data_IF_010074532088
#
_entry.id   IF_010074532088
#
_cell.length_a   1.000
_cell.length_b   1.000
_cell.length_c   1.000
_cell.angle_alpha   90.00
_cell.angle_beta   90.00
_cell.angle_gamma   90.00
#
_symmetry.space_group_name_H-M   'P 1'
#
loop_
_entity.id
_entity.type
_entity.pdbx_description
1 polymer ?
#
# COMPACT_ATOMS: atom_id res chain seq x y z
N UNK A 1 -32.30 -4.03 -39.82
CA UNK A 1 -31.94 -2.70 -37.99
C UNK A 1 -31.38 -3.31 -37.63
N UNK A 2 -29.19 -3.22 -37.33
CA UNK A 2 -28.97 -3.43 -36.34
C UNK A 2 -28.42 -2.74 -35.68
N UNK A 3 -29.04 -3.28 -34.57
CA UNK A 3 -28.93 -2.26 -32.76
C UNK A 3 -27.29 -2.24 -32.61
N UNK A 4 -26.33 -1.29 -32.84
CA UNK A 4 -25.13 -1.11 -32.68
C UNK A 4 -24.68 -0.98 -30.89
N UNK A 5 -23.99 -2.04 -30.40
CA UNK A 5 -24.06 -2.20 -29.35
C UNK A 5 -22.69 -0.96 -28.63
N UNK A 6 -23.32 0.17 -28.00
CA UNK A 6 -22.43 1.32 -27.81
C UNK A 6 -21.52 0.34 -26.64
N UNK A 7 -20.07 0.66 -27.00
CA UNK A 7 -18.84 0.17 -26.08
C UNK A 7 -19.23 0.91 -24.56
N UNK A 8 -19.68 0.15 -23.36
CA UNK A 8 -19.39 0.82 -22.01
C UNK A 8 -18.07 1.45 -21.51
N UNK A 9 -18.20 2.74 -21.20
CA UNK A 9 -16.66 3.32 -20.27
C UNK A 9 -16.18 1.92 -19.50
N UNK A 10 -15.50 1.84 -19.28
CA UNK A 10 -14.75 1.44 -18.61
C UNK A 10 -14.01 1.65 -16.63
N UNK A 11 -15.68 2.40 -15.83
CA UNK A 11 -15.73 2.77 -14.86
C UNK A 11 -14.48 2.10 -13.36
N UNK A 12 -14.12 0.86 -13.93
CA UNK A 12 -13.16 0.15 -13.34
C UNK A 12 -11.63 0.85 -12.77
N UNK A 13 -11.44 1.95 -13.20
CA UNK A 13 -10.04 2.84 -12.76
C UNK A 13 -9.95 3.76 -12.00
N UNK A 14 -11.48 4.47 -11.86
CA UNK A 14 -11.25 5.65 -10.98
C UNK A 14 -10.97 5.43 -9.68
N UNK A 15 -12.16 4.67 -8.98
CA UNK A 15 -11.83 4.27 -7.36
C UNK A 15 -10.53 4.02 -6.52
N UNK A 16 -9.88 2.92 -7.05
CA UNK A 16 -8.63 2.51 -7.04
C UNK A 16 -7.49 4.12 -6.60
N UNK A 17 -7.69 4.57 -7.68
CA UNK A 17 -6.61 6.04 -8.10
C UNK A 17 -7.04 6.44 -6.93
N UNK A 18 -8.19 7.12 -7.01
CA UNK A 18 -8.89 8.50 -6.02
C UNK A 18 -8.52 7.77 -4.57
N UNK A 19 -8.64 6.68 -4.13
CA UNK A 19 -8.41 6.13 -2.64
C UNK A 19 -6.76 5.94 -2.59
N UNK A 20 -5.69 5.76 -3.63
CA UNK A 20 -4.17 6.15 -3.00
C UNK A 20 -4.12 7.00 -3.50
N UNK A 21 -4.51 8.30 -4.24
CA UNK A 21 -4.34 9.69 -3.64
C UNK A 21 -4.69 10.52 -2.07
N UNK A 22 -6.07 9.91 -2.42
CA UNK A 22 -7.01 10.36 -0.76
C UNK A 22 -5.64 9.47 -0.12
N UNK A 23 -5.04 8.96 0.16
CA UNK A 23 -3.68 8.02 1.21
C UNK A 23 -2.81 9.13 1.09
N UNK A 24 -2.79 9.19 0.21
CA UNK A 24 -0.96 9.93 0.48
C UNK A 24 -1.32 11.28 0.42
N UNK A 25 -2.46 12.32 -0.01
CA UNK A 25 -2.73 13.20 0.85
C UNK A 25 -3.10 13.69 2.30
N UNK A 26 -3.59 11.98 2.75
CA UNK A 26 -3.97 11.79 4.04
C UNK A 26 -2.63 12.07 4.75
N UNK A 27 -1.92 11.36 4.11
CA UNK A 27 -0.49 11.21 4.94
C UNK A 27 -0.02 12.49 4.52
N UNK A 28 0.52 12.68 3.51
CA UNK A 28 1.35 14.17 3.59
C UNK A 28 1.11 14.83 4.17
N UNK A 29 -0.27 15.11 4.40
CA UNK A 29 -0.86 16.45 5.53
C UNK A 29 -0.71 15.96 6.84
N UNK A 30 -0.60 15.19 7.31
CA UNK A 30 -0.01 14.32 8.66
C UNK A 30 1.74 14.51 8.89
N UNK A 31 2.38 14.15 7.68
CA UNK A 31 4.04 13.98 7.76
C UNK A 31 3.85 15.85 7.92
N UNK A 32 3.44 16.65 6.88
CA UNK A 32 4.10 17.99 6.97
C UNK A 32 3.48 19.03 8.15
N UNK A 33 2.24 18.63 8.58
CA UNK A 33 1.75 19.17 9.87
C UNK A 33 2.54 18.84 10.89
N UNK A 34 2.88 17.76 11.21
CA UNK A 34 3.73 17.04 11.97
C UNK A 34 5.50 17.67 12.09
N UNK A 35 5.79 17.66 11.05
CA UNK A 35 7.34 18.16 10.73
C UNK A 35 7.34 19.83 10.81
N UNK A 36 6.21 20.17 10.67
CA UNK A 36 6.08 21.81 11.11
C UNK A 36 6.22 21.80 12.49
N UNK A 37 4.80 21.11 12.81
CA UNK A 37 5.08 21.19 14.50
C UNK A 37 6.78 20.89 15.31
N UNK A 38 7.23 19.73 14.86
CA UNK A 38 8.12 19.65 15.35
C UNK A 38 9.50 20.72 15.40
N UNK A 39 9.39 20.89 13.81
CA UNK A 39 10.58 21.94 13.54
C UNK A 39 10.78 23.43 14.10
N UNK A 40 9.24 23.86 14.01
CA UNK A 40 8.70 25.52 14.16
C UNK A 40 8.73 25.89 15.66
N UNK A 41 8.03 24.73 16.44
CA UNK A 41 7.57 24.87 17.40
C UNK A 41 8.21 23.77 18.83
N UNK A 42 8.01 22.52 18.91
CA UNK A 42 8.74 21.76 19.85
C UNK A 42 10.10 21.71 20.26
N UNK A 43 10.92 21.88 19.09
CA UNK A 43 12.15 22.28 19.11
C UNK A 43 13.03 23.44 20.18
N UNK A 44 12.05 24.52 19.62
CA UNK A 44 12.41 25.81 19.74
C UNK A 44 11.58 26.49 21.15
N UNK A 45 10.94 25.29 21.42
CA UNK A 45 10.22 26.00 22.81
C UNK A 45 9.59 27.32 23.09
N UNK A 46 9.00 27.41 21.90
CA UNK A 46 8.25 28.69 21.89
C UNK A 46 6.61 29.08 22.88
N UNK A 47 5.85 29.66 22.53
CA UNK A 47 4.97 29.64 23.44
C UNK A 47 3.35 29.58 22.38
N UNK A 48 2.06 28.72 22.57
CA UNK A 48 1.66 28.26 21.25
C UNK A 48 0.64 29.18 20.76
N UNK A 49 0.17 29.28 19.71
CA UNK A 49 -0.25 30.08 18.86
C UNK A 49 -1.63 29.51 18.84
N UNK A 50 -2.31 30.47 18.35
CA UNK A 50 -3.85 29.98 17.78
C UNK A 50 -3.88 29.04 16.66
N UNK A 51 -2.71 29.42 15.56
CA UNK A 51 -2.39 29.24 14.70
C UNK A 51 -2.24 27.53 14.81
N UNK A 52 -1.38 26.93 15.74
CA UNK A 52 -0.60 25.98 15.95
C UNK A 52 -1.48 24.99 16.53
N UNK A 53 -2.73 25.69 17.17
CA UNK A 53 -3.49 24.72 18.05
C UNK A 53 -4.75 24.51 16.44
N UNK A 54 -4.80 24.87 15.62
CA UNK A 54 -5.58 24.53 14.23
C UNK A 54 -4.83 23.41 13.69
N UNK A 55 -3.31 23.55 13.67
CA UNK A 55 -2.59 22.43 12.96
C UNK A 55 -2.26 21.47 13.04
N UNK A 56 -2.35 21.49 15.15
CA UNK A 56 -2.56 20.11 15.55
C UNK A 56 -4.00 19.41 14.98
N UNK A 57 -5.39 20.25 15.49
CA UNK A 57 -6.40 19.93 15.17
C UNK A 57 -6.23 19.34 13.55
N UNK A 58 -6.02 19.77 12.49
CA UNK A 58 -6.08 19.47 11.21
C UNK A 58 -4.75 17.99 10.97
N UNK A 59 -3.70 18.12 12.00
CA UNK A 59 -3.26 16.93 12.23
C UNK A 59 -3.79 15.63 12.68
N UNK A 60 -4.84 15.62 13.45
CA UNK A 60 -5.37 14.77 13.75
C UNK A 60 -6.64 14.18 12.92
N UNK A 61 -7.35 15.44 11.92
CA UNK A 61 -8.23 15.24 11.26
C UNK A 61 -7.51 13.97 10.13
N UNK A 62 -6.25 14.65 9.52
CA UNK A 62 -5.14 13.63 8.47
C UNK A 62 -5.19 12.37 9.03
N UNK A 63 -4.88 12.54 10.63
CA UNK A 63 -4.81 11.38 10.83
C UNK A 63 -5.80 10.01 11.18
N UNK A 64 -6.67 10.63 10.97
CA UNK A 64 -7.91 9.64 11.03
C UNK A 64 -8.47 9.27 9.22
N UNK A 65 -8.12 10.04 8.75
CA UNK A 65 -8.21 9.79 7.25
C UNK A 65 -7.58 8.79 6.63
N UNK A 66 -6.36 8.93 7.00
CA UNK A 66 -4.88 7.77 6.52
C UNK A 66 -5.48 6.86 7.50
N UNK A 67 -5.67 6.67 8.57
CA UNK A 67 -6.31 5.55 9.51
C UNK A 67 -7.40 4.31 8.89
N UNK A 68 -8.48 5.31 8.43
CA UNK A 68 -9.82 4.93 7.56
C UNK A 68 -8.95 3.87 6.44
N UNK A 69 -8.23 4.83 5.87
CA UNK A 69 -7.76 4.76 4.56
C UNK A 69 -6.37 3.24 4.72
N UNK A 70 -5.97 3.36 5.70
CA UNK A 70 -4.82 2.12 5.78
C UNK A 70 -5.85 0.77 6.30
N UNK A 71 -6.97 1.08 6.64
CA UNK A 71 -7.79 -0.11 7.33
C UNK A 71 -8.21 -0.56 6.55
N UNK A 72 -8.62 0.24 5.21
CA UNK A 72 -9.55 -0.28 4.17
C UNK A 72 -8.50 -0.86 3.14
N UNK A 73 -7.48 -0.63 3.52
CA UNK A 73 -6.50 -1.41 2.14
C UNK A 73 -5.64 -3.15 2.97
N UNK A 74 -5.83 -2.64 4.27
CA UNK A 74 -5.70 -4.10 5.17
C UNK A 74 -5.73 -5.13 4.55
N UNK A 75 -7.43 -5.61 4.14
CA UNK A 75 -7.91 -7.15 4.03
C UNK A 75 -7.21 -7.18 2.40
N UNK A 76 -7.09 -6.26 1.80
CA UNK A 76 -6.52 -6.52 0.32
C UNK A 76 -5.01 -7.26 0.64
N UNK A 77 -3.99 -6.22 1.26
CA UNK A 77 -3.24 -7.01 1.42
C UNK A 77 -2.70 -7.83 2.28
N UNK A 78 -3.49 -8.20 3.15
CA UNK A 78 -3.75 -9.19 4.16
C UNK A 78 -4.05 -10.39 3.55
N UNK A 79 -4.91 -10.52 2.58
CA UNK A 79 -5.33 -11.59 2.19
C UNK A 79 -4.51 -11.91 1.07
N UNK A 80 -4.01 -11.49 0.21
CA UNK A 80 -3.09 -11.56 -1.00
C UNK A 80 -1.49 -12.26 -0.55
N UNK A 81 -1.44 -11.51 0.47
CA UNK A 81 0.33 -11.33 1.15
C UNK A 81 -0.01 -12.94 1.70
N UNK A 82 -1.04 -13.47 2.78
CA UNK A 82 -0.95 -14.19 3.35
C UNK A 82 -1.11 -15.60 2.32
N UNK A 83 -1.70 -15.78 1.55
CA UNK A 83 -2.08 -17.02 0.29
C UNK A 83 -0.66 -16.96 -0.21
N UNK A 84 0.21 -16.03 -0.75
CA UNK A 84 1.00 -16.03 -1.28
C UNK A 84 2.47 -16.12 -0.79
N UNK A 85 2.72 -16.15 0.56
CA UNK A 85 3.75 -16.66 1.52
C UNK A 85 4.91 -15.19 1.21
N UNK A 86 4.97 -14.85 0.14
CA UNK A 86 5.52 -13.50 -0.25
C UNK A 86 5.37 -12.11 0.32
N UNK A 87 6.27 -10.90 1.42
CA UNK A 87 6.18 -9.67 1.47
C UNK A 87 4.90 -9.83 2.53
N UNK A 88 5.22 -10.57 3.55
CA UNK A 88 4.55 -10.69 5.10
C UNK A 88 4.96 -9.89 6.21
N UNK A 89 6.14 -10.05 6.26
CA UNK A 89 6.90 -8.98 6.93
C UNK A 89 7.46 -7.85 6.60
N UNK A 90 7.08 -7.19 5.48
CA UNK A 90 7.07 -5.72 5.11
C UNK A 90 5.80 -5.14 5.33
N UNK A 91 4.70 -5.90 4.73
CA UNK A 91 3.07 -5.43 5.52
C UNK A 91 2.90 -5.38 6.56
N UNK A 92 3.35 -6.70 7.52
CA UNK A 92 3.20 -6.82 8.98
C UNK A 92 3.90 -5.32 9.67
N UNK A 93 5.06 -5.06 9.37
CA UNK A 93 5.83 -4.11 10.04
C UNK A 93 5.27 -2.97 9.90
N UNK A 94 4.90 -2.29 8.63
CA UNK A 94 3.77 -1.10 8.36
C UNK A 94 2.94 -1.40 9.47
N UNK A 95 2.19 -1.91 9.29
CA UNK A 95 0.93 -2.68 10.14
C UNK A 95 1.39 -1.62 11.69
N UNK A 96 2.03 -2.74 12.02
CA UNK A 96 2.76 -2.64 13.15
C UNK A 96 3.27 -1.72 13.56
N UNK A 97 4.06 -0.70 13.26
CA UNK A 97 4.30 0.32 13.38
C UNK A 97 3.51 1.84 13.34
N UNK A 98 1.93 1.70 12.43
CA UNK A 98 1.19 2.24 12.26
C UNK A 98 0.35 2.29 13.64
N UNK A 99 0.19 1.32 13.95
CA UNK A 99 -0.63 0.39 15.40
C UNK A 99 0.35 1.59 16.13
N UNK A 100 1.65 1.87 16.92
CA UNK A 100 2.32 2.39 17.69
C UNK A 100 1.86 3.66 17.37
N UNK A 101 2.10 3.85 16.53
CA UNK A 101 1.75 5.84 16.38
C UNK A 101 0.21 5.80 16.59
N UNK A 102 -0.63 5.26 16.45
CA UNK A 102 -1.88 5.44 16.61
C UNK A 102 -2.26 5.12 18.53
N UNK A 103 -1.75 4.27 18.74
CA UNK A 103 -1.35 4.29 20.55
C UNK A 103 -0.83 5.24 21.46
N UNK A 104 0.07 5.98 20.67
CA UNK A 104 1.04 6.68 21.45
C UNK A 104 0.09 8.30 21.20
N UNK A 105 -0.48 8.32 19.86
CA UNK A 105 -1.19 9.56 19.71
C UNK A 105 -2.61 9.41 20.04
N UNK A 106 -3.37 8.56 20.70
CA UNK A 106 -4.48 8.12 21.55
C UNK A 106 -3.92 8.73 22.72
N UNK A 107 -2.74 7.94 23.40
CA UNK A 107 -1.99 8.38 24.74
C UNK A 107 -1.85 9.72 24.91
N UNK A 108 -1.48 10.71 23.98
CA UNK A 108 -1.66 11.97 24.14
C UNK A 108 -2.82 12.77 24.19
N UNK A 109 -3.96 11.97 24.15
CA UNK A 109 -4.86 12.65 24.48
C UNK A 109 -5.73 12.09 25.69
N UNK A 110 -5.22 10.82 25.96
CA UNK A 110 -5.98 10.40 27.49
C UNK A 110 -5.26 9.87 28.38
N UNK A 111 -4.04 9.84 28.64
CA UNK A 111 -3.11 9.65 29.18
C UNK A 111 -2.75 10.51 30.40
N UNK A 112 -2.58 9.93 31.36
CA UNK A 112 -1.33 10.57 32.50
C UNK A 112 -0.30 11.42 32.29
N UNK A 113 0.46 12.55 32.84
CA UNK A 113 1.30 13.09 32.75
C UNK A 113 2.72 12.18 32.17
N UNK A 114 3.27 11.40 33.21
CA UNK A 114 4.26 10.32 32.42
C UNK A 114 4.22 9.88 31.40
N UNK A 115 2.99 9.23 30.99
CA UNK A 115 2.83 8.31 30.06
C UNK A 115 2.47 9.32 28.92
N UNK A 116 1.87 10.39 28.84
CA UNK A 116 1.98 11.34 28.00
C UNK A 116 2.84 11.52 27.21
N UNK A 117 4.11 12.25 28.19
CA UNK A 117 5.84 12.64 28.05
C UNK A 117 6.54 11.60 27.79
N UNK A 118 6.11 10.45 27.63
CA UNK A 118 6.81 9.50 27.18
C UNK A 118 5.93 8.72 25.76
N UNK A 119 4.52 9.21 25.61
CA UNK A 119 4.16 8.98 23.96
C UNK A 119 4.53 10.43 22.97
N UNK A 120 4.28 11.34 23.81
CA UNK A 120 5.00 11.97 23.07
C UNK A 120 6.54 12.00 22.26
N UNK A 121 7.46 11.87 22.46
CA UNK A 121 8.89 11.46 22.25
C UNK A 121 8.59 10.10 21.23
N UNK A 122 7.88 8.91 21.90
CA UNK A 122 7.52 8.45 20.69
C UNK A 122 6.95 8.80 19.52
N UNK A 123 5.75 8.96 19.83
CA UNK A 123 5.08 9.86 18.62
C UNK A 123 6.11 10.61 17.88
N UNK A 124 6.66 11.20 18.38
CA UNK A 124 7.44 12.16 17.78
C UNK A 124 8.81 11.77 16.74
N UNK A 125 9.22 10.50 17.36
CA UNK A 125 10.77 9.83 16.84
C UNK A 125 9.77 9.24 15.66
N UNK A 126 8.72 8.18 15.79
CA UNK A 126 8.51 7.41 15.19
C UNK A 126 7.81 8.66 14.12
N UNK A 127 7.20 9.79 14.30
CA UNK A 127 5.99 9.95 12.65
C UNK A 127 7.53 10.79 12.23
N UNK A 128 8.40 11.24 12.70
CA UNK A 128 9.86 11.97 12.02
C UNK A 128 10.58 10.64 10.78
N UNK A 129 10.56 9.59 11.79
CA UNK A 129 11.14 7.90 10.93
C UNK A 129 10.27 7.77 9.94
N UNK A 130 8.44 7.92 10.17
CA UNK A 130 7.82 7.62 8.81
C UNK A 130 8.18 8.52 7.93
N UNK A 131 8.01 9.76 7.84
CA UNK A 131 8.66 10.58 6.51
C UNK A 131 9.89 10.35 5.96
N UNK A 132 10.63 9.53 6.90
CA UNK A 132 12.16 9.03 5.39
C UNK A 132 11.71 7.49 5.31
N UNK A 133 11.25 6.75 5.86
CA UNK A 133 11.22 5.37 5.71
C UNK A 133 9.97 4.95 5.10
N UNK A 134 9.00 5.70 4.60
CA UNK A 134 7.87 5.35 3.96
C UNK A 134 7.90 5.52 2.77
N UNK A 135 8.48 6.38 2.46
CA UNK A 135 8.86 6.69 0.63
C UNK A 135 9.52 5.88 0.52
N UNK A 136 10.68 5.63 1.14
CA UNK A 136 11.90 4.40 1.05
C UNK A 136 11.04 2.93 0.64
N UNK A 137 10.05 2.46 1.41
CA UNK A 137 9.46 1.25 1.50
C UNK A 137 8.55 1.33 0.15
N UNK A 138 7.69 2.13 -0.38
CA UNK A 138 7.35 2.01 -1.28
C UNK A 138 8.21 1.57 -2.75
N UNK A 139 9.36 2.68 -2.75
CA UNK A 139 10.30 2.97 -3.51
C UNK A 139 11.01 1.54 -3.77
N UNK A 140 11.47 0.73 -2.67
CA UNK A 140 11.95 -0.28 -2.73
C UNK A 140 10.95 -1.68 -3.47
N UNK A 141 9.99 -1.28 -2.97
CA UNK A 141 8.52 -2.32 -2.86
C UNK A 141 8.61 -2.03 -4.59
N UNK A 142 8.26 -0.87 -5.29
CA UNK A 142 8.31 -0.89 -6.55
C UNK A 142 9.17 -0.79 -7.46
N UNK A 143 10.89 -1.15 -6.92
CA UNK A 143 12.00 -1.31 -7.63
C UNK A 143 11.91 -3.38 -7.73
N UNK A 144 11.59 -3.45 -6.28
CA UNK A 144 11.70 -5.22 -6.55
C UNK A 144 10.26 -6.20 -7.39
N UNK A 145 9.62 -5.12 -7.72
CA UNK A 145 8.25 -5.58 -8.80
C UNK A 145 8.83 -5.23 -10.00
N UNK A 146 8.93 -3.89 -10.28
CA UNK A 146 9.76 -3.76 -11.77
C UNK A 146 10.86 -4.77 -11.92
N UNK A 147 11.66 -5.64 -11.14
CA UNK A 147 12.96 -5.82 -11.17
C UNK A 147 11.76 -7.67 -11.83
N UNK A 148 10.94 -8.01 -11.14
CA UNK A 148 9.92 -9.06 -11.22
C UNK A 148 9.00 -9.52 -12.73
N UNK A 149 9.12 -8.16 -13.07
CA UNK A 149 8.28 -7.93 -14.45
C UNK A 149 8.35 -9.47 -15.31
N UNK A 150 7.41 -9.68 -15.89
CA UNK A 150 7.54 -11.28 -16.16
C UNK A 150 8.45 -10.89 -17.93
N UNK A 151 9.74 -12.17 -17.82
CA UNK A 151 10.50 -12.29 -18.92
C UNK A 151 9.30 -12.21 -20.19
N UNK A 152 9.05 -11.21 -20.63
CA UNK A 152 8.43 -11.66 -22.36
C UNK A 152 8.58 -13.03 -22.97
N UNK A 153 7.87 -14.04 -23.22
CA UNK A 153 8.61 -14.66 -24.37
C UNK A 153 8.74 -14.08 -25.47
N UNK A 154 10.02 -14.81 -25.93
CA UNK A 154 10.90 -14.43 -27.02
C UNK A 154 9.97 -14.63 -28.49
N UNK A 155 9.41 -13.46 -29.42
CA UNK A 155 8.80 -13.92 -30.71
C UNK A 155 9.69 -14.93 -31.23
N UNK A 156 9.02 -15.74 -31.47
CA UNK A 156 9.99 -16.75 -31.96
C UNK A 156 9.26 -18.30 -31.43
N UNK A 157 9.22 -18.34 -30.69
CA UNK A 157 9.02 -20.16 -29.89
C UNK A 157 7.63 -20.40 -30.05
N UNK A 158 6.65 -19.75 -29.83
CA UNK A 158 5.33 -20.00 -30.62
C UNK A 158 5.05 -20.74 -32.05
N UNK A 159 5.89 -20.47 -32.83
CA UNK A 159 5.67 -21.73 -34.11
C UNK A 159 6.36 -22.61 -34.35
N UNK A 160 7.40 -22.84 -33.48
CA UNK A 160 8.24 -23.76 -33.22
C UNK A 160 7.29 -25.26 -32.48
N UNK A 161 6.95 -24.68 -31.60
CA UNK A 161 6.16 -25.48 -30.36
C UNK A 161 4.63 -26.23 -31.18
N UNK A 162 3.98 -25.06 -32.50
CA UNK A 162 3.26 -25.68 -33.11
C UNK A 162 3.31 -26.56 -34.19
N UNK A 163 4.75 -26.45 -34.76
CA UNK A 163 5.16 -27.47 -35.34
C UNK A 163 5.57 -29.12 -34.81
N UNK A 164 5.81 -29.20 -33.58
CA UNK A 164 5.55 -30.37 -32.68
C UNK A 164 4.37 -31.18 -32.26
N UNK A 165 3.37 -30.34 -31.90
CA UNK A 165 2.23 -31.15 -31.23
C UNK A 165 1.34 -31.44 -33.10
N UNK A 166 2.08 -31.33 -34.17
CA UNK A 166 0.97 -31.71 -35.34
C UNK A 166 1.98 -33.04 -35.44
N UNK A 167 3.08 -33.34 -34.93
CA UNK A 167 3.38 -34.89 -34.89
C UNK A 167 2.61 -35.90 -34.49
N UNK A 168 1.39 -36.20 -34.73
CA UNK A 168 0.49 -36.95 -34.44
C UNK A 168 1.12 -38.49 -34.46
N UNK A 169 0.96 -39.40 -33.36
CA UNK A 169 1.67 -40.68 -33.59
C UNK A 169 0.71 -41.39 -34.49
N UNK A 170 0.38 -42.27 -35.37
CA UNK A 170 -0.13 -43.10 -36.68
C UNK A 170 -0.84 -43.98 -35.59
N UNK A 171 -1.93 -44.53 -36.02
CA UNK A 171 -2.66 -45.48 -35.18
C UNK A 171 -2.59 -46.81 -35.60
N UNK A 172 -2.37 -47.72 -34.58
CA UNK A 172 -2.11 -48.46 -34.56
C UNK A 172 -3.02 -49.79 -35.27
N UNK A 173 -2.97 -49.97 -36.59
CA UNK A 173 -4.02 -51.14 -36.67
C UNK A 173 -3.84 -52.26 -36.39
N UNK A 174 -4.87 -52.49 -34.79
CA UNK A 174 -5.51 -54.14 -34.73
C UNK A 174 -6.63 -54.04 -35.58
N UNK A 175 -5.99 -54.98 -36.56
CA UNK A 175 -6.69 -55.52 -37.24
C UNK A 175 -7.34 -57.14 -36.94
N UNK A 176 -8.23 -57.31 -37.03
CA UNK A 176 -9.17 -58.37 -36.29
C UNK A 176 -8.56 -60.04 -37.00
N UNK A 177 -8.26 -60.84 -36.20
CA UNK A 177 -7.61 -62.08 -36.39
C UNK A 177 -9.03 -63.10 -36.13
N UNK A 178 -9.88 -63.43 -37.15
CA UNK A 178 -10.91 -64.26 -37.19
C UNK A 178 -10.45 -66.29 -36.48
N UNK A 179 -10.90 -66.68 -35.52
CA UNK A 179 -10.84 -67.65 -35.42
C UNK A 179 -11.53 -67.97 -34.21
#
# INVERSE_FOLDING_TARGET
MTRGRRPRPSQRGTGIRLHLWLLYGGLGLVAVTGVVWAVWWDLPGREPTDALHSLTQLHGAGGFIALLLLGSMLPQHVRFGWNTGRNRWSGGSVAAFAAVLILTGYALYYAGEDLREFAKWVHLLLGLGAVAILPLHIWLGRRSRAARAPVQPVPGQTRAQASISDARPAPHSTAARDR
#
